data_IF_710703153608
#
_entry.id   IF_710703153608
#
_cell.length_a   1.000
_cell.length_b   1.000
_cell.length_c   1.000
_cell.angle_alpha   90.00
_cell.angle_beta   90.00
_cell.angle_gamma   90.00
#
_symmetry.space_group_name_H-M   'P 1'
#
loop_
_entity.id
_entity.type
_entity.pdbx_description
1 polymer ?
#
# COMPACT_ATOMS: atom_id res chain seq x y z
N UNK A 1 -8.35 -28.94 -8.29
CA UNK A 1 -8.60 -27.29 -7.99
C UNK A 1 -7.19 -26.82 -8.72
N UNK A 2 -7.61 -26.24 -10.04
CA UNK A 2 -6.59 -25.41 -10.63
C UNK A 2 -6.25 -24.28 -9.46
N UNK A 3 -4.92 -24.13 -8.93
CA UNK A 3 -4.71 -22.88 -7.82
C UNK A 3 -5.03 -21.79 -9.08
N UNK A 4 -5.39 -20.47 -8.67
CA UNK A 4 -6.07 -19.31 -9.26
C UNK A 4 -4.66 -18.86 -9.49
N UNK A 5 -3.96 -18.35 -10.95
CA UNK A 5 -2.88 -17.61 -10.68
C UNK A 5 -2.41 -16.00 -9.95
N UNK A 6 -1.83 -16.25 -9.55
CA UNK A 6 -1.11 -15.38 -8.67
C UNK A 6 -0.27 -14.18 -9.53
N UNK A 7 -0.68 -13.10 -9.25
CA UNK A 7 0.00 -12.04 -9.57
C UNK A 7 1.18 -11.02 -9.04
N UNK A 8 1.84 -10.74 -9.86
CA UNK A 8 3.09 -10.04 -9.19
C UNK A 8 3.11 -8.15 -9.25
N UNK A 9 3.66 -7.67 -8.23
CA UNK A 9 3.65 -6.11 -8.57
C UNK A 9 4.41 -5.65 -7.47
N UNK A 10 5.33 -4.50 -8.00
CA UNK A 10 6.51 -3.75 -7.04
C UNK A 10 5.48 -2.62 -6.71
N UNK A 11 5.58 -2.72 -5.14
CA UNK A 11 5.41 -1.64 -4.40
C UNK A 11 6.42 -0.90 -3.81
N UNK A 12 6.73 0.64 -3.65
CA UNK A 12 7.57 1.49 -3.67
C UNK A 12 7.11 2.25 -2.16
N UNK A 13 7.96 2.01 -1.60
CA UNK A 13 8.11 2.66 0.28
C UNK A 13 9.71 3.64 0.79
N UNK A 14 9.42 4.80 1.03
CA UNK A 14 10.78 5.14 1.76
C UNK A 14 11.52 4.65 2.93
N UNK A 15 12.35 3.31 2.95
CA UNK A 15 12.78 3.56 4.32
C UNK A 15 13.78 4.40 4.91
N UNK A 16 13.91 5.82 3.88
CA UNK A 16 14.89 6.80 4.93
C UNK A 16 13.38 7.39 5.03
N UNK A 17 13.83 8.57 6.65
CA UNK A 17 12.90 9.85 6.91
C UNK A 17 13.20 10.81 5.65
N UNK A 18 12.15 11.51 5.34
CA UNK A 18 11.23 11.98 4.26
C UNK A 18 10.02 12.76 5.00
N UNK A 19 10.07 14.21 4.82
CA UNK A 19 8.87 14.89 4.95
C UNK A 19 8.14 15.00 4.25
N UNK A 20 6.65 14.86 4.55
CA UNK A 20 5.72 15.01 3.20
C UNK A 20 4.66 15.99 4.17
N UNK A 21 4.69 17.28 3.55
CA UNK A 21 3.49 17.90 4.27
C UNK A 21 3.85 18.02 5.92
N UNK A 22 5.25 18.46 6.29
CA UNK A 22 5.85 17.98 7.61
C UNK A 22 5.53 17.07 8.15
N UNK A 23 4.80 15.78 7.33
CA UNK A 23 5.09 14.55 8.30
C UNK A 23 5.73 13.63 7.38
N UNK A 24 6.75 13.15 8.50
CA UNK A 24 7.69 11.81 8.50
C UNK A 24 7.09 10.71 7.54
N UNK A 25 7.12 10.30 6.55
CA UNK A 25 6.65 9.38 5.41
C UNK A 25 7.27 7.98 5.85
N UNK A 26 8.41 7.94 6.40
CA UNK A 26 9.44 6.61 6.50
C UNK A 26 8.72 5.10 6.70
N UNK A 27 8.62 4.65 5.75
CA UNK A 27 7.99 2.93 6.25
C UNK A 27 9.41 2.14 5.81
N UNK A 28 9.83 1.21 6.89
CA UNK A 28 10.55 -0.01 6.29
C UNK A 28 9.98 -1.43 6.27
N UNK A 29 10.56 -2.51 5.47
CA UNK A 29 10.39 -3.55 6.08
C UNK A 29 10.25 -4.45 7.03
N UNK A 30 11.35 -3.86 7.83
CA UNK A 30 10.94 -4.10 9.46
C UNK A 30 9.49 -3.66 9.98
N UNK A 31 9.02 -2.44 9.77
CA UNK A 31 8.11 -1.60 10.13
C UNK A 31 6.88 -2.82 9.56
N UNK A 32 6.37 -3.00 7.97
CA UNK A 32 6.07 -3.86 7.96
C UNK A 32 5.49 -5.27 8.70
N UNK A 33 6.60 -5.98 8.97
CA UNK A 33 7.12 -7.00 9.70
C UNK A 33 6.24 -6.88 11.26
N UNK A 34 6.70 -5.64 12.19
CA UNK A 34 5.92 -5.32 13.31
C UNK A 34 4.59 -5.13 13.52
N UNK A 35 3.87 -4.52 11.99
CA UNK A 35 2.51 -3.89 11.94
C UNK A 35 1.84 -5.33 11.88
N UNK A 36 2.78 -6.65 11.15
CA UNK A 36 2.27 -7.45 10.54
C UNK A 36 0.49 -6.92 9.85
N UNK A 37 -0.30 -6.23 10.01
CA UNK A 37 -1.10 -6.10 8.32
C UNK A 37 -0.93 -4.37 8.65
N UNK A 38 -0.88 -4.01 7.44
CA UNK A 38 -0.44 -2.20 7.16
C UNK A 38 -1.53 -1.89 5.58
N UNK A 39 -2.03 -0.80 5.95
CA UNK A 39 -2.49 -0.42 4.87
C UNK A 39 -1.75 0.05 3.97
N UNK A 40 -1.65 0.23 2.43
CA UNK A 40 -0.94 0.69 2.01
C UNK A 40 -1.53 2.09 1.31
N UNK A 41 -1.43 2.84 2.01
CA UNK A 41 -2.30 4.36 2.13
C UNK A 41 -1.24 5.70 1.07
N UNK A 42 -1.92 5.89 0.69
CA UNK A 42 -0.89 7.42 0.16
C UNK A 42 -0.42 7.22 -1.34
N UNK A 43 -1.00 6.60 -1.75
CA UNK A 43 -0.83 6.25 -3.58
C UNK A 43 -1.89 7.27 -3.92
N UNK A 44 -1.10 8.50 -4.57
CA UNK A 44 -1.51 9.58 -4.93
C UNK A 44 -0.99 9.55 -6.89
N UNK A 45 -0.80 8.69 -7.43
CA UNK A 45 -0.86 8.59 -8.57
C UNK A 45 -1.48 7.43 -9.28
N UNK A 46 -2.71 7.98 -10.40
CA UNK A 46 -3.87 6.95 -10.95
C UNK A 46 -3.66 5.83 -11.75
N UNK A 47 -2.35 5.47 -12.02
CA UNK A 47 -1.52 4.19 -12.75
C UNK A 47 -1.50 3.30 -11.58
N UNK A 48 -0.86 3.91 -10.74
CA UNK A 48 -0.43 3.34 -9.38
C UNK A 48 -1.68 2.78 -8.82
N UNK A 49 -2.69 3.56 -8.68
CA UNK A 49 -4.20 3.27 -8.09
C UNK A 49 -5.02 2.59 -9.07
N UNK A 50 -5.20 2.29 -10.15
CA UNK A 50 -5.76 1.86 -11.13
C UNK A 50 -4.76 0.30 -10.76
N UNK A 51 -3.92 0.17 -10.96
CA UNK A 51 -3.00 -1.36 -10.41
C UNK A 51 -3.56 -1.76 -9.37
N UNK A 52 -3.30 -1.05 -8.28
CA UNK A 52 -4.15 -1.68 -6.85
C UNK A 52 -5.51 -1.80 -6.73
N UNK A 53 -6.38 -1.12 -7.71
CA UNK A 53 -7.69 -2.12 -7.59
C UNK A 53 -7.65 -3.45 -9.03
N UNK A 54 -7.04 -3.67 -9.04
CA UNK A 54 -6.44 -4.71 -10.02
C UNK A 54 -6.40 -6.16 -9.13
N UNK A 55 -5.21 -5.41 -8.12
CA UNK A 55 -4.91 -6.55 -7.13
C UNK A 55 -5.88 -7.47 -6.35
N UNK A 56 -5.69 -8.99 -6.19
CA UNK A 56 -6.13 -9.77 -5.56
C UNK A 56 -6.01 -10.31 -3.99
N UNK A 57 -6.69 -10.63 -2.96
CA UNK A 57 -5.98 -11.48 -1.92
C UNK A 57 -5.45 -12.86 -2.95
N UNK A 58 -4.31 -12.59 -1.89
CA UNK A 58 -2.86 -13.73 -2.16
C UNK A 58 -1.96 -13.46 -3.15
N UNK A 59 -2.28 -12.04 -3.83
CA UNK A 59 -1.52 -11.40 -5.03
C UNK A 59 0.14 -10.71 -4.30
N UNK A 60 1.01 -11.34 -4.53
CA UNK A 60 2.11 -11.20 -4.26
C UNK A 60 3.40 -9.83 -4.66
N UNK A 61 3.72 -8.85 -3.46
CA UNK A 61 4.15 -7.71 -3.74
C UNK A 61 5.72 -7.95 -3.67
N UNK A 62 6.77 -8.43 -4.39
CA UNK A 62 8.00 -8.82 -4.32
C UNK A 62 8.49 -7.09 -4.28
N UNK A 63 9.76 -6.87 -3.61
CA UNK A 63 11.14 -5.89 -2.92
C UNK A 63 12.22 -6.33 -3.03
N UNK A 64 13.45 -5.65 -3.17
CA UNK A 64 14.31 -5.99 -2.72
C UNK A 64 14.47 -6.05 -0.78
N UNK A 65 13.46 -5.71 -0.37
CA UNK A 65 13.67 -5.88 1.23
C UNK A 65 12.97 -6.82 1.61
N UNK A 66 12.10 -7.59 0.39
CA UNK A 66 11.34 -8.58 1.04
C UNK A 66 10.04 -9.00 0.59
N UNK A 67 9.36 -9.85 0.62
CA UNK A 67 7.86 -10.33 -0.25
C UNK A 67 7.11 -10.01 0.89
N UNK A 68 5.68 -8.79 -0.15
CA UNK A 68 4.12 -8.88 1.12
C UNK A 68 3.09 -9.51 0.20
N UNK A 69 2.27 -9.54 0.72
CA UNK A 69 1.25 -10.41 0.26
C UNK A 69 0.16 -9.57 0.71
N UNK A 70 -0.98 -9.32 -0.35
CA UNK A 70 -2.08 -8.62 -0.24
C UNK A 70 -3.27 -9.75 0.26
N UNK A 71 -3.97 -9.05 1.73
CA UNK A 71 -4.73 -9.48 1.99
C UNK A 71 -6.17 -8.79 2.28
N UNK A 72 -6.22 -7.79 1.70
CA UNK A 72 -7.47 -7.14 1.36
C UNK A 72 -7.28 -6.08 0.03
N UNK A 73 -9.01 -6.70 -0.97
CA UNK A 73 -8.38 -6.16 -2.20
C UNK A 73 -8.92 -4.28 -1.67
N UNK A 74 -8.95 -3.69 -2.81
CA UNK A 74 -8.72 -2.06 -3.09
C UNK A 74 -10.40 -1.46 -2.16
N UNK A 75 -9.70 -0.82 -1.35
CA UNK A 75 -11.08 -0.24 -0.56
C UNK A 75 -10.54 1.08 -0.67
N UNK A 76 -11.65 2.27 0.02
CA UNK A 76 -11.14 3.40 -0.46
C UNK A 76 -10.16 4.17 0.93
N UNK A 77 -9.12 4.42 0.24
CA UNK A 77 -8.23 5.49 1.30
C UNK A 77 -8.56 6.40 1.81
N UNK A 78 -9.56 6.48 3.10
CA UNK A 78 -9.46 7.30 4.03
C UNK A 78 -8.57 8.80 4.82
N UNK A 79 -7.58 8.10 4.38
CA UNK A 79 -6.59 9.11 4.45
C UNK A 79 -6.49 10.46 3.48
N UNK A 80 -6.87 10.30 2.26
CA UNK A 80 -7.14 11.39 1.34
C UNK A 80 -8.17 12.59 2.21
N UNK A 81 -8.80 11.91 2.90
CA UNK A 81 -9.95 13.46 3.49
C UNK A 81 -9.57 13.93 4.87
N UNK A 82 -8.41 13.43 5.20
CA UNK A 82 -7.88 13.34 6.81
C UNK A 82 -7.07 14.45 6.35
N UNK A 83 -7.67 15.79 6.81
CA UNK A 83 -6.67 17.50 6.68
C UNK A 83 -5.05 17.25 7.27
N UNK A 84 -5.11 16.74 8.17
CA UNK A 84 -3.59 16.37 9.03
C UNK A 84 -2.75 15.47 8.52
N UNK A 85 -3.22 14.16 7.60
CA UNK A 85 -2.52 13.55 6.67
C UNK A 85 -1.61 14.03 5.94
N UNK A 86 -0.41 13.45 6.00
CA UNK A 86 0.28 14.36 4.42
C UNK A 86 -0.27 14.09 3.45
N UNK A 87 -0.86 13.10 3.11
CA UNK A 87 -1.78 12.58 1.56
C UNK A 87 -3.06 13.14 1.11
N UNK A 88 -3.63 13.88 2.55
CA UNK A 88 -4.53 14.45 2.14
C UNK A 88 -4.78 15.52 0.83
N UNK A 89 -5.81 15.03 0.15
CA UNK A 89 -6.27 15.55 -1.32
C UNK A 89 -7.79 16.54 -0.97
N UNK A 90 -7.85 17.96 -1.16
CA UNK A 90 -8.85 18.62 -1.12
C UNK A 90 -9.71 18.60 -2.31
N UNK A 91 -9.68 17.72 -3.25
CA UNK A 91 -10.05 18.13 -4.24
C UNK A 91 -11.01 15.95 -4.74
N UNK A 92 -10.73 15.54 -3.29
CA UNK A 92 -10.97 14.15 -3.26
C UNK A 92 -12.61 14.26 -2.41
N UNK A 93 -13.41 13.52 -3.04
CA UNK A 93 -14.94 13.87 -2.79
C UNK A 93 -14.98 12.27 -1.99
N UNK A 94 -15.71 12.24 -1.01
CA UNK A 94 -16.11 11.28 -0.05
C UNK A 94 -17.84 10.07 -1.13
N UNK A 95 -18.34 10.68 -1.69
CA UNK A 95 -19.42 10.01 -2.71
C UNK A 95 -18.87 9.83 -3.88
N UNK A 96 -17.85 10.64 -4.22
CA UNK A 96 -16.66 9.73 -5.58
C UNK A 96 -15.28 9.66 -5.42
N UNK A 97 -14.81 8.70 -4.29
CA UNK A 97 -13.54 8.63 -3.79
C UNK A 97 -12.55 8.50 -5.35
N UNK A 98 -11.14 9.67 -4.97
CA UNK A 98 -10.23 9.24 -6.18
C UNK A 98 -9.24 8.20 -6.08
N UNK A 99 -9.33 7.45 -4.43
CA UNK A 99 -7.71 7.12 -4.22
C UNK A 99 -8.18 5.95 -2.78
N UNK A 100 -7.58 5.07 -3.40
CA UNK A 100 -7.51 3.72 -3.02
C UNK A 100 -6.34 3.05 -2.68
N UNK A 101 -6.38 2.17 -1.20
CA UNK A 101 -5.62 1.55 -1.18
C UNK A 101 -5.50 -0.10 -0.64
N UNK A 102 -4.55 -0.94 -0.44
CA UNK A 102 -5.00 -2.51 -0.11
C UNK A 102 -4.32 -2.86 1.35
N UNK A 103 -4.93 -3.96 2.05
CA UNK A 103 -3.71 -4.09 2.81
C UNK A 103 -2.88 -5.38 2.59
N UNK A 104 -1.69 -5.32 3.08
CA UNK A 104 -0.75 -5.82 3.05
C UNK A 104 -0.22 -6.43 4.00
N UNK A 105 0.66 -8.19 4.10
CA UNK A 105 1.51 -8.50 5.43
C UNK A 105 2.99 -8.60 4.83
N UNK A 106 3.71 -9.01 5.67
CA UNK A 106 4.67 -9.89 5.26
C UNK A 106 4.66 -11.02 4.73
N UNK A 107 5.13 -11.57 3.97
CA UNK A 107 5.10 -12.39 3.32
C UNK A 107 5.75 -13.61 3.64
N UNK A 108 7.10 -13.02 4.39
CA UNK A 108 8.66 -13.65 4.41
C UNK A 108 9.26 -13.66 3.04
N UNK A 109 10.72 -13.02 3.41
CA UNK A 109 11.19 -12.92 2.31
C UNK A 109 12.56 -13.72 3.85
N UNK A 110 13.14 -14.79 2.52
CA UNK A 110 14.45 -15.47 3.27
C UNK A 110 14.70 -15.05 4.04
N UNK A 111 14.90 -15.46 5.42
CA UNK A 111 16.52 -15.02 5.95
C UNK A 111 17.25 -15.14 5.58
N UNK A 112 18.32 -14.30 4.94
CA UNK A 112 19.81 -14.47 4.45
C UNK A 112 20.64 -15.25 5.67
#
# INVERSE_FOLDING_TARGET
MKAKPTNYYLIKAEPESRLENGVDVKFSIDDLEKSKTTAWEGVRNYEARNNMKKMKIDDLTPGIAGLARVVKEAYVDHTAFDKSHPYYDPKSDKLDPKWFMVNIINAGGCSI
#
